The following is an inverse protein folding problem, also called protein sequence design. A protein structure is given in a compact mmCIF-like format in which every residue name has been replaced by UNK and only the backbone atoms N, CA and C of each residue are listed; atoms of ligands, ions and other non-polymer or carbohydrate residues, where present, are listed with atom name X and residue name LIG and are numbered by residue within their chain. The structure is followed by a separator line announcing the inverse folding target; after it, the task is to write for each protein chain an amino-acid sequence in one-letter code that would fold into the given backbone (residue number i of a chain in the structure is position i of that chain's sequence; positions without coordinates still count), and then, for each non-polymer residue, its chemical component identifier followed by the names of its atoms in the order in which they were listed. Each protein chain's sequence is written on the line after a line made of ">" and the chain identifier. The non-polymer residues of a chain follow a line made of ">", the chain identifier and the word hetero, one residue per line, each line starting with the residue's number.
data_IF_897238689139
#
_entry.id   IF_897238689139
#
_cell.length_a   1.000
_cell.length_b   1.000
_cell.length_c   1.000
_cell.angle_alpha   90.00
_cell.angle_beta   90.00
_cell.angle_gamma   90.00
#
_symmetry.space_group_name_H-M   'P 1'
#
loop_
_entity.id
_entity.type
_entity.pdbx_description
1 polymer ?
#
# COMPACT_ATOMS: atom_id res chain seq x y z
N UNK A 1 3.46 18.70 -3.83
CA UNK A 1 2.46 17.69 -3.54
C UNK A 1 2.73 17.94 -1.76
N UNK A 2 1.76 17.15 -1.17
CA UNK A 2 1.06 17.42 -0.09
C UNK A 2 0.83 15.93 0.82
N UNK A 3 0.78 15.90 1.82
CA UNK A 3 0.18 14.61 2.48
C UNK A 3 -1.26 14.92 2.47
N UNK A 4 -1.89 13.14 1.68
CA UNK A 4 -3.07 13.18 1.65
C UNK A 4 -3.15 13.46 0.37
N UNK A 5 -2.35 14.12 -0.35
CA UNK A 5 -2.91 14.29 -2.79
C UNK A 5 -2.68 12.95 -2.68
N UNK A 6 -3.38 12.69 -3.91
CA UNK A 6 -3.12 11.27 -4.77
C UNK A 6 -2.67 12.29 -5.97
N UNK A 7 -1.51 11.64 -6.47
CA UNK A 7 -0.45 12.11 -7.10
C UNK A 7 -0.55 10.48 -8.12
N UNK A 8 0.39 10.88 -9.25
CA UNK A 8 0.84 9.94 -10.23
C UNK A 8 1.88 9.41 -9.66
N UNK A 9 2.64 7.92 -10.02
CA UNK A 9 3.94 7.87 -9.60
C UNK A 9 4.33 6.89 -10.70
N UNK A 10 5.53 7.54 -11.38
CA UNK A 10 6.54 6.48 -12.22
C UNK A 10 6.98 5.72 -11.36
N UNK A 11 6.96 4.16 -11.97
CA UNK A 11 7.87 3.46 -11.58
C UNK A 11 9.21 3.02 -12.68
N UNK A 12 10.08 2.89 -12.52
CA UNK A 12 10.97 2.78 -13.30
C UNK A 12 11.51 1.46 -13.89
N UNK A 13 11.26 1.11 -12.18
CA UNK A 13 11.57 -0.47 -12.57
C UNK A 13 10.71 -1.29 -13.34
N UNK A 14 9.47 -1.32 -13.65
CA UNK A 14 8.30 -1.77 -14.40
C UNK A 14 7.70 -1.09 -16.00
N UNK A 15 8.12 0.21 -15.15
CA UNK A 15 7.90 1.27 -16.90
C UNK A 15 6.28 1.67 -16.86
N UNK A 16 6.14 1.52 -15.66
CA UNK A 16 4.47 1.97 -15.01
C UNK A 16 4.37 2.96 -14.45
N UNK A 17 2.67 3.41 -14.62
CA UNK A 17 2.38 4.68 -13.55
C UNK A 17 1.13 4.08 -12.96
N UNK A 18 1.50 4.72 -11.60
CA UNK A 18 0.28 4.06 -10.53
C UNK A 18 -0.60 5.91 -10.09
N UNK A 19 -1.59 5.31 -9.27
CA UNK A 19 -1.99 6.17 -8.31
C UNK A 19 -1.64 6.02 -7.07
N UNK A 20 -0.93 6.83 -6.17
CA UNK A 20 -0.53 7.28 -5.16
C UNK A 20 -1.16 7.85 -4.51
N UNK A 21 -1.35 7.72 -2.93
CA UNK A 21 -1.71 8.84 -2.09
C UNK A 21 -0.24 9.02 -1.52
N UNK A 22 0.20 10.48 -1.51
CA UNK A 22 1.36 10.94 -0.10
C UNK A 22 0.83 10.70 0.80
N UNK A 23 1.95 9.78 1.83
CA UNK A 23 1.28 9.73 3.21
C UNK A 23 2.87 10.21 3.87
N UNK A 24 3.47 10.37 4.24
CA UNK A 24 4.34 10.93 4.31
C UNK A 24 5.58 11.66 3.89
N UNK A 25 6.83 12.84 4.19
CA UNK A 25 7.60 13.06 3.63
C UNK A 25 9.26 12.98 4.91
N UNK A 26 9.70 12.38 4.20
CA UNK A 26 11.24 12.67 4.91
C UNK A 26 11.84 13.90 4.87
N UNK A 27 12.67 13.84 5.66
CA UNK A 27 13.69 15.20 5.38
C UNK A 27 13.78 15.87 4.00
N UNK A 28 13.94 16.57 3.70
CA UNK A 28 13.75 17.45 2.60
C UNK A 28 14.59 17.91 2.40
N UNK A 29 15.61 17.00 1.10
CA UNK A 29 17.17 16.98 0.39
C UNK A 29 17.09 18.77 -0.39
N UNK A 30 18.48 18.77 -0.56
CA UNK A 30 18.76 20.05 -1.95
C UNK A 30 17.87 19.73 -2.78
N UNK A 31 17.98 18.44 -3.73
CA UNK A 31 17.34 18.17 -4.52
C UNK A 31 16.11 17.24 -4.42
N UNK A 32 15.40 17.54 -5.56
CA UNK A 32 13.96 16.46 -6.12
C UNK A 32 14.18 15.09 -5.95
N UNK A 33 15.49 14.66 -6.56
CA UNK A 33 15.50 13.43 -7.31
C UNK A 33 16.24 12.88 -5.75
N UNK A 34 16.84 13.81 -5.17
CA UNK A 34 17.59 13.31 -3.37
C UNK A 34 15.83 13.13 -2.13
N UNK A 35 14.97 13.62 -2.48
CA UNK A 35 14.36 13.91 -1.48
C UNK A 35 13.28 12.52 -1.69
N UNK A 36 13.10 11.88 -0.45
CA UNK A 36 11.84 10.49 -0.90
C UNK A 36 10.72 10.82 -0.09
N UNK A 37 9.56 9.86 -0.41
CA UNK A 37 8.46 10.60 -0.20
C UNK A 37 7.34 8.74 0.24
N UNK A 38 7.21 8.75 1.41
CA UNK A 38 6.29 7.97 1.46
C UNK A 38 4.80 7.97 0.64
N UNK A 39 4.99 6.94 0.12
CA UNK A 39 3.08 6.88 -0.80
C UNK A 39 2.86 5.65 -0.57
N UNK A 40 1.36 5.69 -0.67
CA UNK A 40 0.68 4.09 -0.63
C UNK A 40 -0.23 4.09 -2.08
N UNK A 41 -0.03 2.98 -2.73
CA UNK A 41 -0.36 2.59 -4.07
C UNK A 41 -2.12 2.46 -3.93
N UNK A 42 -2.89 3.27 -4.11
CA UNK A 42 -4.67 3.12 -3.62
C UNK A 42 -5.22 1.99 -4.53
N UNK A 43 -4.44 1.55 -5.85
CA UNK A 43 -5.46 0.41 -6.33
C UNK A 43 -4.69 -0.80 -6.25
N UNK A 44 -3.18 -0.88 -5.25
CA UNK A 44 -2.71 -2.73 -4.90
C UNK A 44 -2.58 -2.77 -3.23
N UNK A 45 -2.47 -1.40 -2.44
CA UNK A 45 -2.50 -1.62 -1.43
C UNK A 45 -1.04 -1.94 -0.29
N UNK A 46 0.31 -1.35 -1.10
CA UNK A 46 1.14 -1.45 -0.87
C UNK A 46 1.75 0.04 -0.42
N UNK A 47 2.35 -0.07 -0.02
CA UNK A 47 3.61 1.38 0.70
C UNK A 47 5.01 1.58 0.31
N UNK A 48 5.73 2.33 -0.37
CA UNK A 48 6.70 2.57 -0.74
C UNK A 48 7.28 3.84 -0.38
N UNK A 49 8.75 4.02 -0.44
CA UNK A 49 9.40 5.29 -0.39
C UNK A 49 9.82 5.64 -1.85
N UNK A 50 9.00 6.83 -2.62
CA UNK A 50 9.62 6.99 -4.00
C UNK A 50 10.12 8.74 -3.78
N UNK A 51 11.13 8.50 -4.98
CA UNK A 51 11.72 9.90 -4.81
C UNK A 51 10.54 11.09 -5.55
N UNK A 52 10.63 12.43 -5.38
CA UNK A 52 9.66 13.30 -5.57
C UNK A 52 9.90 13.99 -7.01
N UNK A 53 10.92 13.61 -7.57
CA UNK A 53 11.29 13.52 -8.87
C UNK A 53 10.13 12.40 -9.53
N UNK A 54 9.90 11.53 -9.15
CA UNK A 54 9.10 10.70 -9.83
C UNK A 54 7.50 10.58 -9.63
N UNK A 55 6.78 11.52 -8.54
CA UNK A 55 5.86 12.01 -8.50
C UNK A 55 5.25 13.66 -9.33
N UNK A 56 4.03 12.67 -9.97
CA UNK A 56 3.37 13.66 -10.83
C UNK A 56 1.94 14.34 -10.67
N UNK A 57 1.70 15.01 -10.43
CA UNK A 57 0.35 15.86 -10.79
C UNK A 57 -0.99 14.60 -11.64
N UNK A 58 -1.99 14.02 -11.05
CA UNK A 58 -2.47 13.28 -11.98
C UNK A 58 -3.81 13.95 -12.34
N UNK A 59 -3.59 13.78 -13.54
CA UNK A 59 -5.11 14.33 -14.33
C UNK A 59 -6.04 13.76 -13.85
N UNK A 60 -7.25 14.57 -13.85
CA UNK A 60 -8.36 14.88 -13.32
C UNK A 60 -9.35 13.12 -13.34
N UNK A 61 -9.47 13.14 -15.34
CA UNK A 61 -10.12 11.67 -15.13
C UNK A 61 -9.63 10.49 -14.77
N UNK A 62 -8.76 10.24 -14.75
CA UNK A 62 -7.79 9.24 -13.75
C UNK A 62 -8.32 9.06 -12.52
N UNK A 63 -9.01 10.07 -11.99
CA UNK A 63 -9.98 10.00 -10.45
C UNK A 63 -11.70 9.30 -10.78
N UNK A 64 -11.54 9.22 -11.93
CA UNK A 64 -13.26 8.48 -12.21
C UNK A 64 -13.40 7.08 -11.67
N UNK A 65 -12.26 6.02 -11.60
CA UNK A 65 -12.41 4.96 -11.15
C UNK A 65 -11.90 5.24 -9.32
N UNK A 66 -12.45 4.26 -9.05
CA UNK A 66 -12.84 3.81 -7.15
C UNK A 66 -11.33 3.73 -6.95
N UNK A 67 -10.80 3.54 -6.06
CA UNK A 67 -9.37 2.80 -5.67
C UNK A 67 -10.03 1.50 -5.36
N UNK A 68 -8.93 0.91 -5.85
CA UNK A 68 -9.42 -1.12 -5.84
C UNK A 68 -8.53 -1.53 -4.60
N UNK A 69 -8.02 -1.37 -4.13
CA UNK A 69 -7.52 -1.46 -2.74
C UNK A 69 -8.00 -1.27 -1.78
N UNK A 70 -8.93 -2.35 -1.29
CA UNK A 70 -9.68 -3.24 0.04
C UNK A 70 -8.26 -3.46 1.02
N UNK A 71 -8.45 -2.45 2.27
CA UNK A 71 -8.16 -3.27 3.94
C UNK A 71 -8.89 -3.92 4.47
N UNK A 72 -7.88 -5.15 4.54
CA UNK A 72 -9.07 -6.37 5.26
C UNK A 72 -8.63 -7.22 6.00
N UNK A 73 -8.69 -7.78 7.01
CA UNK A 73 -8.27 -8.56 8.03
C UNK A 73 -9.03 -10.17 7.99
N UNK A 74 -8.56 -11.22 8.37
CA UNK A 74 -8.96 -12.14 8.65
C UNK A 74 -9.51 -12.24 9.59
N UNK A 75 -10.96 -12.79 10.20
CA UNK A 75 -11.18 -13.41 11.50
C UNK A 75 -11.64 -14.61 11.68
N UNK A 76 -11.13 -14.60 13.05
CA UNK A 76 -11.04 -15.92 13.74
C UNK A 76 -9.34 -16.10 14.02
N UNK A 77 -8.85 -15.52 13.44
CA UNK A 77 -7.21 -16.27 13.65
C UNK A 77 -6.46 -14.91 14.59
N UNK A 78 -5.66 -15.35 15.36
CA UNK A 78 -4.56 -14.05 15.61
C UNK A 78 -3.55 -14.64 15.78
N UNK A 79 -2.07 -14.25 15.98
CA UNK A 79 -0.71 -14.68 15.87
C UNK A 79 -0.32 -15.62 17.43
N UNK A 80 0.06 -16.56 17.71
CA UNK A 80 0.88 -17.53 18.46
C UNK A 80 0.87 -16.66 19.63
N UNK A 81 0.97 -17.22 20.56
CA UNK A 81 0.95 -16.48 22.05
C UNK A 81 2.42 -16.72 22.72
N UNK A 82 3.27 -15.88 22.54
CA UNK A 82 4.79 -16.27 23.31
C UNK A 82 5.83 -15.73 22.36
N UNK A 83 5.79 -15.14 20.96
CA UNK A 83 6.27 -14.11 20.45
C UNK A 83 6.09 -12.57 20.71
N UNK A 84 6.96 -11.69 20.64
CA UNK A 84 6.79 -10.56 21.23
C UNK A 84 5.82 -9.55 20.84
N UNK A 85 4.67 -9.38 21.36
CA UNK A 85 3.42 -8.36 21.50
C UNK A 85 2.69 -8.91 20.00
N UNK A 86 1.52 -8.75 19.87
CA UNK A 86 0.34 -9.18 18.86
C UNK A 86 1.06 -9.29 17.71
N UNK A 87 2.04 -9.88 17.25
CA UNK A 87 2.33 -9.92 15.68
C UNK A 87 2.73 -11.33 15.32
N UNK A 88 2.57 -11.13 13.86
CA UNK A 88 2.56 -12.58 13.39
C UNK A 88 4.16 -12.85 12.96
N UNK A 89 4.33 -13.78 13.06
CA UNK A 89 5.87 -14.58 12.73
C UNK A 89 6.03 -14.53 11.07
N UNK A 90 7.58 -14.24 10.84
CA UNK A 90 7.50 -14.03 9.26
C UNK A 90 7.19 -14.89 8.74
N UNK A 91 7.51 -16.35 9.02
CA UNK A 91 7.03 -17.73 8.16
C UNK A 91 5.27 -17.93 8.45
N UNK A 92 4.82 -17.19 9.34
CA UNK A 92 3.29 -17.24 9.40
C UNK A 92 2.83 -16.41 8.11
N UNK A 93 3.70 -15.03 8.24
CA UNK A 93 3.43 -13.96 7.26
C UNK A 93 3.59 -15.13 5.76
N UNK A 94 4.91 -15.17 5.29
CA UNK A 94 5.32 -15.98 4.04
C UNK A 94 4.20 -17.06 3.36
N UNK A 95 3.70 -17.99 4.82
CA UNK A 95 2.56 -19.15 4.27
C UNK A 95 1.32 -18.35 3.79
N UNK A 96 1.03 -17.03 4.58
CA UNK A 96 -0.07 -16.93 4.34
C UNK A 96 0.13 -16.03 2.40
N UNK A 97 1.28 -15.45 2.52
CA UNK A 97 1.28 -14.86 1.04
C UNK A 97 0.89 -16.07 0.23
N UNK A 98 1.83 -16.89 0.08
CA UNK A 98 1.57 -18.39 -0.68
C UNK A 98 0.38 -18.83 -0.78
N UNK A 99 -0.68 -18.60 0.30
CA UNK A 99 -1.78 -19.61 -0.03
C UNK A 99 -3.11 -18.28 -0.25
N UNK A 100 -2.50 -17.26 -0.50
CA UNK A 100 -3.44 -16.20 -0.89
C UNK A 100 -3.32 -15.72 -2.48
N UNK A 101 -1.95 -16.24 -3.12
CA UNK A 101 -1.58 -15.95 -4.18
C UNK A 101 -0.91 -14.46 -5.07
N UNK A 102 -0.32 -13.75 -3.46
CA UNK A 102 -0.09 -12.37 -3.43
C UNK A 102 0.50 -11.76 -4.53
N UNK A 103 0.30 -11.06 -5.65
CA UNK A 103 1.06 -10.44 -6.64
C UNK A 103 0.65 -11.16 -7.90
N UNK A 104 0.04 -12.22 -7.86
CA UNK A 104 -0.07 -13.55 -9.16
C UNK A 104 -1.29 -13.38 -9.38
N UNK A 105 -1.86 -12.34 -9.51
CA UNK A 105 -3.49 -12.34 -9.99
C UNK A 105 -4.27 -13.51 -9.95
N UNK A 106 -4.43 -14.85 -8.86
CA UNK A 106 -5.29 -15.67 -8.48
C UNK A 106 -6.17 -15.15 -7.76
N UNK A 107 -7.70 -15.63 -8.62
CA UNK A 107 -8.84 -14.87 -8.07
C UNK A 107 -9.39 -15.83 -6.64
N UNK A 108 -9.64 -15.38 -5.52
CA UNK A 108 -9.95 -15.91 -4.60
C UNK A 108 -11.30 -15.43 -4.23
N UNK A 109 -11.91 -16.40 -3.16
CA UNK A 109 -13.49 -16.00 -2.60
C UNK A 109 -13.08 -15.87 -1.35
N UNK A 110 -14.29 -13.79 -1.19
CA UNK A 110 -13.77 -14.04 0.32
C UNK A 110 -15.26 -13.39 0.60
N UNK A 111 -15.72 -13.45 1.66
CA UNK A 111 -16.83 -13.21 2.50
C UNK A 111 -16.20 -12.02 3.67
N UNK A 112 -17.21 -10.94 4.00
CA UNK A 112 -17.24 -10.16 4.86
C UNK A 112 -18.39 -10.55 6.08
N UNK A 113 -17.69 -11.17 7.11
CA UNK A 113 -18.21 -12.03 8.37
C UNK A 113 -18.40 -10.63 9.52
N UNK A 114 -17.45 -9.75 9.77
CA UNK A 114 -17.47 -9.04 10.21
C UNK A 114 -16.89 -7.54 10.12
N UNK A 115 -16.73 -6.44 10.99
CA UNK A 115 -15.92 -5.31 10.57
C UNK A 115 -15.32 -4.87 12.15
N UNK A 116 -14.38 -4.16 12.13
CA UNK A 116 -13.41 -3.99 12.98
C UNK A 116 -12.91 -2.35 12.81
N UNK A 117 -13.34 -1.62 14.01
CA UNK A 117 -13.31 0.22 13.85
C UNK A 117 -11.73 0.33 13.40
N UNK A 118 -11.28 1.17 12.60
CA UNK A 118 -10.40 1.80 12.00
C UNK A 118 -9.69 2.48 13.58
N UNK A 119 -8.06 1.89 13.55
CA UNK A 119 -7.59 3.02 15.20
C UNK A 119 -7.19 3.62 13.97
N UNK A 120 -7.60 5.06 14.53
CA UNK A 120 -7.05 6.35 14.02
C UNK A 120 -5.88 6.76 14.70
#
# INVERSE_FOLDING_TARGET
>A
ITIGQIVACRVVEDDKWYRVQVCGHEEYKETREETSVDVFYVDYGDSAYRKLGDLYQLRADFLSLRFQAIECAMDGIMPKSGVAEDKWDEETVELFEDMVYTGQWKAISAQVVSYKARKK
#
